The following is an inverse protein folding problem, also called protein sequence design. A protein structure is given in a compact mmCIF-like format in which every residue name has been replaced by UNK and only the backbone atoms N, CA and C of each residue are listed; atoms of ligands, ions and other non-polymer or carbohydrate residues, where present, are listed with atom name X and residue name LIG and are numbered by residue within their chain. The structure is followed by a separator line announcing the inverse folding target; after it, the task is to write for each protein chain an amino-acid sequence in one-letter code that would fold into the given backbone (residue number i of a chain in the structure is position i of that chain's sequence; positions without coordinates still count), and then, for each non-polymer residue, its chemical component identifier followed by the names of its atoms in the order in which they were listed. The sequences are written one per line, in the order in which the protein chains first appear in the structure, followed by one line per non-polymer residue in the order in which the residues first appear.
data_IF_492737918323
#
_entry.id   IF_492737918323
#
_cell.length_a   1.000
_cell.length_b   1.000
_cell.length_c   1.000
_cell.angle_alpha   90.00
_cell.angle_beta   90.00
_cell.angle_gamma   90.00
#
_symmetry.space_group_name_H-M   'P 1'
#
loop_
_entity.id
_entity.type
_entity.pdbx_description
1 polymer ?
#
# COMPACT_ATOMS: atom_id res chain seq x y z
N UNK A 1 -43.38 -25.01 -13.21
CA UNK A 1 -42.11 -25.39 -12.45
C UNK A 1 -41.22 -24.26 -11.94
N UNK A 2 -41.34 -23.91 -10.59
CA UNK A 2 -40.61 -23.12 -10.34
C UNK A 2 -39.58 -23.83 -9.57
N UNK A 3 -37.95 -23.68 -9.96
CA UNK A 3 -36.84 -24.18 -9.20
C UNK A 3 -36.74 -23.07 -8.23
N UNK A 4 -36.90 -23.89 -7.03
CA UNK A 4 -36.41 -23.23 -5.22
C UNK A 4 -35.16 -22.41 -6.04
N UNK A 5 -35.44 -21.50 -5.63
CA UNK A 5 -34.05 -20.32 -5.67
C UNK A 5 -33.31 -20.73 -4.02
N UNK A 6 -34.03 -21.39 -3.13
CA UNK A 6 -33.85 -21.75 -2.04
C UNK A 6 -32.78 -22.41 -1.76
N UNK A 7 -32.87 -23.60 -2.45
CA UNK A 7 -31.74 -24.67 -2.72
C UNK A 7 -30.12 -24.25 -2.85
N UNK A 8 -30.58 -23.30 -4.19
CA UNK A 8 -28.98 -23.03 -4.31
C UNK A 8 -28.15 -22.28 -3.17
N UNK A 9 -29.57 -21.51 -2.70
CA UNK A 9 -28.69 -19.94 -1.41
C UNK A 9 -28.05 -21.28 -0.13
N UNK A 10 -28.90 -22.47 0.13
CA UNK A 10 -28.38 -23.25 1.41
C UNK A 10 -27.20 -23.61 0.66
N UNK A 11 -26.87 -24.19 -0.51
CA UNK A 11 -25.55 -24.86 -0.77
C UNK A 11 -24.16 -23.82 -0.64
N UNK A 12 -25.07 -22.06 -0.86
CA UNK A 12 -23.81 -21.51 -0.70
C UNK A 12 -23.97 -20.86 0.55
N UNK A 13 -24.55 -20.75 1.58
CA UNK A 13 -24.32 -21.11 2.84
C UNK A 13 -23.47 -22.15 3.61
N UNK A 14 -23.68 -23.59 3.17
CA UNK A 14 -22.68 -24.47 3.46
C UNK A 14 -21.50 -24.21 2.95
N UNK A 15 -21.24 -23.70 1.94
CA UNK A 15 -19.85 -23.22 1.39
C UNK A 15 -19.06 -22.51 2.32
N UNK A 16 -19.89 -21.03 3.00
CA UNK A 16 -19.51 -19.97 3.53
C UNK A 16 -18.88 -20.52 5.16
N UNK A 17 -19.71 -21.48 5.62
CA UNK A 17 -19.74 -22.48 7.24
C UNK A 17 -18.45 -23.09 6.80
N UNK A 18 -18.29 -23.68 5.49
CA UNK A 18 -17.17 -24.46 5.56
C UNK A 18 -15.77 -23.49 5.40
N UNK A 19 -15.42 -22.27 5.12
CA UNK A 19 -14.66 -20.92 5.05
C UNK A 19 -14.50 -20.43 6.63
N UNK A 20 -15.69 -20.90 7.48
CA UNK A 20 -15.29 -20.96 9.18
C UNK A 20 -14.46 -21.48 9.50
N UNK A 21 -14.20 -22.64 9.11
CA UNK A 21 -12.68 -23.40 9.42
C UNK A 21 -11.79 -23.24 9.83
N UNK A 22 -11.75 -22.09 8.46
CA UNK A 22 -10.43 -21.24 8.43
C UNK A 22 -10.52 -20.46 9.56
N UNK A 23 -11.32 -19.82 9.81
CA UNK A 23 -11.18 -19.18 11.17
C UNK A 23 -10.58 -19.98 12.76
N UNK A 24 -10.39 -21.15 12.34
CA UNK A 24 -9.89 -22.32 13.63
C UNK A 24 -8.78 -22.45 13.14
N UNK A 25 -8.32 -21.55 12.36
CA UNK A 25 -6.48 -21.49 11.61
C UNK A 25 -6.16 -20.35 12.49
N UNK A 26 -6.91 -18.83 12.20
CA UNK A 26 -6.98 -17.99 12.86
C UNK A 26 -7.21 -17.91 14.61
N UNK A 27 -7.27 -18.97 14.97
CA UNK A 27 -7.80 -19.66 16.58
C UNK A 27 -6.03 -20.17 16.93
N UNK A 28 -5.41 -20.64 16.06
CA UNK A 28 -3.72 -21.18 16.40
C UNK A 28 -2.68 -19.74 16.29
N UNK A 29 -3.03 -18.85 15.56
CA UNK A 29 -2.27 -17.42 15.67
C UNK A 29 -2.57 -17.07 17.07
N UNK A 30 -3.42 -16.89 17.93
CA UNK A 30 -4.03 -16.80 19.03
C UNK A 30 -2.89 -17.00 20.31
N UNK A 31 -2.11 -18.06 19.66
CA UNK A 31 -0.87 -18.84 20.55
C UNK A 31 0.12 -18.34 20.39
N UNK A 32 0.51 -17.66 19.31
CA UNK A 32 1.83 -16.89 18.83
C UNK A 32 1.80 -15.53 18.84
N UNK A 33 1.31 -14.99 19.97
CA UNK A 33 0.86 -13.41 20.43
C UNK A 33 1.98 -12.48 20.43
N UNK A 34 3.43 -13.69 20.18
CA UNK A 34 4.83 -12.65 19.80
C UNK A 34 4.98 -12.77 18.40
N UNK A 35 4.75 -13.14 17.39
CA UNK A 35 5.04 -12.89 16.12
C UNK A 35 3.67 -12.54 15.55
N UNK A 36 2.62 -12.21 15.66
CA UNK A 36 1.56 -11.99 15.01
C UNK A 36 1.82 -10.28 14.66
N UNK A 37 2.78 -9.66 15.28
CA UNK A 37 3.18 -8.20 14.72
C UNK A 37 4.07 -8.24 13.60
N UNK A 38 4.67 -9.62 13.82
CA UNK A 38 6.48 -9.61 13.03
C UNK A 38 5.50 -9.59 11.64
N UNK A 39 5.74 -9.39 10.63
CA UNK A 39 5.90 -9.32 9.06
C UNK A 39 6.53 -10.36 8.76
N UNK A 40 6.21 -11.57 8.37
CA UNK A 40 6.62 -12.49 7.78
C UNK A 40 7.91 -12.60 6.53
N UNK A 41 8.91 -13.32 6.03
CA UNK A 41 9.74 -13.19 5.58
C UNK A 41 8.88 -12.72 3.23
N UNK A 42 8.08 -13.79 3.76
CA UNK A 42 7.56 -13.61 1.78
C UNK A 42 6.57 -12.23 2.30
N UNK A 43 6.14 -11.63 3.16
CA UNK A 43 5.63 -10.07 3.18
C UNK A 43 5.95 -8.99 2.85
N UNK A 44 7.49 -9.10 3.64
CA UNK A 44 8.86 -8.41 3.72
C UNK A 44 9.05 -8.20 2.23
N UNK A 45 9.32 -9.09 1.56
CA UNK A 45 10.09 -9.41 0.06
C UNK A 45 8.68 -8.95 -1.22
N UNK A 46 7.47 -9.33 -0.68
CA UNK A 46 6.37 -8.06 -1.85
C UNK A 46 6.95 -7.02 -1.13
N UNK A 47 6.82 -7.08 0.27
CA UNK A 47 6.75 -4.99 0.21
C UNK A 47 7.68 -4.42 0.06
N UNK A 48 9.25 -5.47 -0.41
CA UNK A 48 10.31 -4.42 -1.27
C UNK A 48 9.97 -4.21 -2.26
N UNK A 49 9.38 -4.92 -2.84
CA UNK A 49 8.95 -5.22 -4.59
C UNK A 49 7.79 -4.00 -5.01
N UNK A 50 7.40 -3.85 -3.75
CA UNK A 50 6.36 -2.53 -3.88
C UNK A 50 6.95 -1.54 -3.87
N UNK A 51 8.00 -1.26 -2.82
CA UNK A 51 8.87 -0.29 -2.37
C UNK A 51 9.73 0.41 -3.66
N UNK A 52 10.01 -0.76 -4.53
CA UNK A 52 10.57 -0.09 -5.77
C UNK A 52 9.88 0.43 -6.48
N UNK A 53 8.46 0.13 -6.56
CA UNK A 53 7.91 0.25 -7.68
C UNK A 53 7.16 1.47 -7.42
N UNK A 54 6.82 2.43 -5.97
CA UNK A 54 6.35 3.26 -5.17
C UNK A 54 7.49 4.45 -5.87
N UNK A 55 8.67 3.99 -5.58
CA UNK A 55 9.62 4.75 -5.70
C UNK A 55 10.14 5.11 -7.34
N UNK A 56 9.92 4.32 -8.24
CA UNK A 56 9.90 4.32 -9.50
C UNK A 56 8.70 5.45 -9.91
N UNK A 57 7.77 5.24 -9.20
CA UNK A 57 6.26 6.08 -9.59
C UNK A 57 6.47 7.36 -9.52
N UNK A 58 7.41 7.70 -8.28
CA UNK A 58 7.44 8.64 -7.57
C UNK A 58 8.57 9.70 -8.82
N UNK A 59 9.58 9.22 -9.25
CA UNK A 59 10.91 9.57 -10.10
C UNK A 59 9.73 9.98 -11.10
N UNK A 60 8.77 9.24 -11.33
CA UNK A 60 7.88 9.43 -12.48
C UNK A 60 7.17 10.57 -12.19
N UNK A 61 6.42 11.03 -11.58
CA UNK A 61 5.81 12.43 -10.93
C UNK A 61 6.29 13.73 -10.79
N UNK A 62 7.98 13.19 -10.70
CA UNK A 62 8.84 14.70 -10.58
C UNK A 62 9.08 15.07 -12.51
N UNK A 63 9.33 14.01 -13.22
CA UNK A 63 9.77 13.67 -14.49
C UNK A 63 8.62 14.60 -15.22
N UNK A 64 7.16 13.66 -15.25
CA UNK A 64 6.18 14.23 -15.86
C UNK A 64 5.88 15.53 -15.82
N UNK A 65 5.65 16.09 -14.34
CA UNK A 65 5.52 16.84 -13.50
C UNK A 65 6.31 18.78 -14.28
N UNK A 66 7.35 18.40 -14.34
CA UNK A 66 8.47 19.01 -15.00
C UNK A 66 8.69 19.45 -16.13
N UNK A 67 7.79 18.18 -17.18
CA UNK A 67 7.80 18.45 -18.44
C UNK A 67 5.97 18.84 -18.77
N UNK A 68 5.28 19.62 -17.33
CA UNK A 68 4.06 19.93 -17.68
C UNK A 68 2.51 19.37 -17.99
N UNK A 69 3.38 17.78 -17.55
CA UNK A 69 2.69 16.58 -17.76
C UNK A 69 1.23 16.39 -16.60
N UNK A 70 0.82 17.56 -16.05
CA UNK A 70 -0.19 17.36 -14.40
C UNK A 70 -0.81 16.27 -14.61
N UNK A 71 -1.62 16.06 -15.58
CA UNK A 71 -2.64 14.45 -15.59
C UNK A 71 -1.37 13.45 -15.20
N UNK A 72 -0.63 13.18 -16.63
CA UNK A 72 0.13 11.87 -15.72
C UNK A 72 1.04 11.80 -14.86
N UNK A 73 1.48 12.92 -14.35
CA UNK A 73 1.65 13.37 -12.78
C UNK A 73 1.31 12.73 -11.44
N UNK A 74 0.05 12.90 -11.66
CA UNK A 74 -1.41 12.88 -10.78
C UNK A 74 -1.76 10.98 -11.03
N UNK A 75 -1.59 10.57 -11.70
CA UNK A 75 -1.85 9.22 -12.43
C UNK A 75 -0.80 8.11 -12.03
N UNK A 76 0.72 8.65 -12.39
CA UNK A 76 1.64 7.94 -11.49
C UNK A 76 1.93 8.25 -9.95
N UNK A 77 1.26 9.74 -9.11
CA UNK A 77 1.24 10.00 -7.72
C UNK A 77 -0.12 8.98 -7.34
N UNK A 78 -1.23 8.47 -7.87
CA UNK A 78 -2.00 7.58 -7.49
C UNK A 78 -1.75 6.12 -7.51
N UNK A 79 -1.01 5.42 -8.94
CA UNK A 79 -0.24 4.29 -8.34
C UNK A 79 0.63 3.97 -7.61
N UNK A 80 1.09 5.28 -7.36
CA UNK A 80 2.28 5.26 -6.27
C UNK A 80 1.40 4.72 -4.89
N UNK A 81 0.69 5.86 -4.90
CA UNK A 81 -0.22 6.13 -3.18
C UNK A 81 -1.06 4.29 -3.06
N UNK A 82 -1.56 3.17 -4.62
CA UNK A 82 -1.72 2.31 -4.16
C UNK A 82 -0.93 1.30 -4.09
N UNK A 83 0.27 1.18 -4.18
CA UNK A 83 1.20 0.44 -4.44
C UNK A 83 1.91 0.45 -2.58
N UNK A 84 1.93 1.80 -2.30
CA UNK A 84 2.08 2.27 -0.99
C UNK A 84 1.13 1.02 0.34
N UNK A 85 0.06 1.09 -0.33
CA UNK A 85 -1.26 0.77 0.92
C UNK A 85 -0.65 -1.12 0.75
N UNK A 86 0.02 -1.33 -0.01
CA UNK A 86 0.73 -2.70 0.09
C UNK A 86 1.87 -3.00 1.58
N UNK A 87 2.81 -1.99 1.64
CA UNK A 87 3.79 -1.55 2.42
C UNK A 87 3.24 -0.98 3.65
N UNK A 88 2.50 -0.20 3.97
CA UNK A 88 2.48 0.12 5.15
C UNK A 88 1.63 -0.62 6.02
N UNK A 89 1.23 -1.96 6.25
CA UNK A 89 0.97 -2.68 7.07
C UNK A 89 2.00 -3.57 7.10
N UNK A 90 3.17 -3.66 6.79
CA UNK A 90 4.87 -4.55 7.09
C UNK A 90 5.45 -3.47 7.82
N UNK A 91 5.47 -2.31 7.84
CA UNK A 91 5.99 -1.29 8.65
C UNK A 91 5.26 -1.24 10.14
N UNK A 92 6.86 -0.39 10.44
CA UNK A 92 6.40 0.26 12.46
C UNK A 92 5.32 1.32 11.53
N UNK A 93 4.27 1.84 12.95
CA UNK A 93 3.04 2.01 12.40
C UNK A 93 3.60 4.41 12.38
N UNK A 94 5.15 4.26 13.21
CA UNK A 94 5.49 5.33 13.06
C UNK A 94 5.95 5.82 11.52
N UNK A 95 6.43 5.16 11.14
CA UNK A 95 7.03 5.12 9.72
C UNK A 95 6.38 4.98 8.29
N UNK A 96 5.04 4.65 8.84
CA UNK A 96 3.51 4.29 7.88
C UNK A 96 3.30 5.82 8.30
N UNK A 97 3.23 6.27 9.41
CA UNK A 97 2.37 8.13 9.64
C UNK A 97 3.48 8.66 8.62
N UNK A 98 4.59 8.81 9.00
CA UNK A 98 5.74 10.07 8.50
C UNK A 98 5.35 10.08 6.88
N UNK A 99 5.58 8.73 6.52
CA UNK A 99 5.51 8.55 4.62
C UNK A 99 4.19 9.05 4.28
N UNK A 100 2.80 8.96 5.44
CA UNK A 100 2.20 9.16 4.35
C UNK A 100 1.65 10.67 4.46
N UNK A 101 2.19 11.31 5.50
CA UNK A 101 2.32 12.79 5.80
C UNK A 101 3.21 13.30 4.42
N UNK A 102 4.09 12.66 3.97
CA UNK A 102 4.57 12.98 2.57
C UNK A 102 3.65 13.11 1.40
N UNK A 103 3.51 11.98 1.37
CA UNK A 103 2.34 11.72 0.35
C UNK A 103 0.91 12.62 0.19
N UNK A 104 0.84 12.48 1.53
CA UNK A 104 -0.60 14.08 1.87
C UNK A 104 -0.13 15.44 1.27
N UNK A 105 1.07 15.65 1.33
CA UNK A 105 1.23 17.06 1.26
C UNK A 105 1.87 16.89 -0.50
N UNK A 106 2.76 15.96 -0.60
CA UNK A 106 2.98 15.72 -2.50
C UNK A 106 1.37 15.46 -3.33
N UNK A 107 0.71 14.97 -2.57
CA UNK A 107 -1.02 15.08 -3.56
C UNK A 107 -1.75 16.61 -3.05
N UNK A 108 -1.32 17.41 -2.48
CA UNK A 108 -2.12 18.39 -1.90
C UNK A 108 -1.18 19.60 -3.12
N UNK A 109 0.68 19.24 -3.44
CA UNK A 109 0.98 20.05 -4.43
C UNK A 109 0.62 19.78 -5.60
N UNK A 110 0.24 18.75 -6.29
CA UNK A 110 0.05 18.00 -7.81
C UNK A 110 -1.25 18.90 -7.71
N UNK A 111 -2.47 19.45 -6.96
CA UNK A 111 -3.78 18.95 -6.91
C UNK A 111 -3.92 20.94 -7.17
N UNK A 112 -2.74 21.84 -6.45
CA UNK A 112 -2.93 22.92 -6.44
C UNK A 112 -2.01 23.70 -7.58
N UNK A 113 -1.21 22.78 -8.59
CA UNK A 113 -0.75 23.18 -9.47
C UNK A 113 0.40 24.16 -8.86
N UNK A 114 1.30 23.61 -8.07
CA UNK A 114 2.14 24.49 -7.30
C UNK A 114 3.62 24.02 -8.02
N UNK A 115 4.57 25.04 -7.74
CA UNK A 115 5.87 24.51 -8.69
C UNK A 115 6.63 24.04 -8.80
N UNK A 116 7.15 23.53 -9.64
CA UNK A 116 7.65 22.30 -10.09
C UNK A 116 8.92 22.20 -9.46
N UNK A 117 9.49 22.94 -8.77
CA UNK A 117 10.79 22.70 -7.70
C UNK A 117 10.47 22.18 -6.72
N UNK A 118 9.39 22.72 -5.73
CA UNK A 118 8.38 22.68 -4.65
C UNK A 118 7.71 21.09 -4.82
N UNK A 119 7.46 20.29 -5.92
CA UNK A 119 7.58 18.62 -6.39
C UNK A 119 8.29 18.28 -6.07
N UNK A 120 9.64 18.86 -7.02
CA UNK A 120 10.74 17.98 -6.90
C UNK A 120 11.31 17.94 -5.69
N UNK A 121 11.35 18.89 -5.16
CA UNK A 121 12.43 18.98 -3.07
C UNK A 121 11.54 17.95 -2.63
N UNK A 122 9.52 17.85 -2.49
CA UNK A 122 9.11 16.68 -1.78
C UNK A 122 9.08 16.00 -2.60
N UNK A 123 9.18 15.36 -4.15
CA UNK A 123 9.40 13.54 -4.27
C UNK A 123 11.46 13.30 -3.52
N UNK A 124 11.66 14.17 -3.83
CA UNK A 124 13.29 13.67 -3.46
C UNK A 124 13.06 13.37 -1.88
N UNK A 125 12.38 14.20 -0.81
CA UNK A 125 12.23 14.37 0.75
C UNK A 125 11.34 12.27 0.72
N UNK A 126 10.85 12.29 -0.34
CA UNK A 126 9.88 11.34 0.15
C UNK A 126 11.00 9.93 -0.49
N UNK A 127 11.98 10.40 -1.35
CA UNK A 127 12.86 9.15 -2.23
C UNK A 127 14.09 8.72 -0.72
N UNK A 128 14.38 10.04 -0.03
CA UNK A 128 15.24 9.41 0.61
C UNK A 128 14.71 9.13 2.17
N UNK A 129 13.43 9.12 2.53
CA UNK A 129 12.95 8.29 3.93
C UNK A 129 12.32 7.11 3.54
N UNK A 130 12.14 6.96 2.32
CA UNK A 130 11.58 5.29 1.74
C UNK A 130 12.72 4.90 1.40
N UNK A 131 14.14 5.06 0.94
CA UNK A 131 15.31 4.22 0.98
C UNK A 131 15.73 3.96 2.25
N UNK A 132 16.36 5.31 2.97
CA UNK A 132 16.83 5.32 4.30
C UNK A 132 15.60 4.13 5.08
N UNK A 133 14.54 4.86 5.89
CA UNK A 133 13.82 4.31 6.92
C UNK A 133 13.25 3.18 6.29
N UNK A 134 12.48 3.49 5.16
CA UNK A 134 11.59 2.05 5.18
C UNK A 134 12.13 0.70 4.79
N UNK A 135 13.63 1.09 3.68
CA UNK A 135 14.14 -0.04 3.31
C UNK A 135 15.05 -0.69 4.08
N UNK A 136 15.43 -0.25 6.02
CA UNK A 136 15.89 -0.35 6.61
C UNK A 136 14.97 -1.68 7.49
N UNK A 137 14.00 -0.88 7.47
CA UNK A 137 12.70 -1.97 8.38
C UNK A 137 12.42 -3.54 7.79
N UNK A 138 12.21 -3.00 5.98
CA UNK A 138 12.06 -4.22 5.39
C UNK A 138 13.48 -5.29 5.25
N UNK A 139 14.54 -4.75 6.05
CA UNK A 139 15.52 -6.13 5.67
C UNK A 139 15.71 -7.08 6.61
#
# INVERSE_FOLDING_TARGET
MRIDKTCLYTIAIAAMVAGDSVLSIGYLDWNATGEAFAASAQEKTQARQSLNEVMSLLRGVDTAYASGNSAEAQTKFDQARSSWKKISPVISAREAREAQLLFDSLGNQLKSGGPATKVKATVRGMLEELREDIQRELR
#
